data_IF_548773187587
#
_entry.id   IF_548773187587
#
_cell.length_a   1.000
_cell.length_b   1.000
_cell.length_c   1.000
_cell.angle_alpha   90.00
_cell.angle_beta   90.00
_cell.angle_gamma   90.00
#
_symmetry.space_group_name_H-M   'P 1'
#
loop_
_entity.id
_entity.type
_entity.pdbx_description
1 polymer ?
#
# COMPACT_ATOMS: atom_id res chain seq x y z
N UNK A 1 4.94 18.10 -4.98
CA UNK A 1 4.23 17.32 -3.28
C UNK A 1 2.95 18.26 -3.29
N UNK A 2 1.67 17.83 -3.37
CA UNK A 2 1.00 19.02 -2.80
C UNK A 2 0.82 18.34 -1.18
N UNK A 3 0.28 19.57 -0.52
CA UNK A 3 -0.13 19.87 0.84
C UNK A 3 -1.15 20.04 1.56
N UNK A 4 -2.13 19.75 1.92
CA UNK A 4 -3.27 19.80 2.50
C UNK A 4 -3.16 20.90 4.06
N UNK A 5 -3.49 22.56 3.57
CA UNK A 5 -3.62 23.22 5.05
C UNK A 5 -4.76 22.65 6.02
N UNK A 6 -4.48 22.01 6.83
CA UNK A 6 -6.11 21.77 7.72
C UNK A 6 -5.80 22.77 8.95
N UNK A 7 -6.23 23.91 9.06
CA UNK A 7 -5.76 25.11 10.23
C UNK A 7 -4.65 25.43 9.84
N UNK A 8 -3.51 25.10 11.14
CA UNK A 8 -2.29 25.67 11.41
C UNK A 8 -1.62 24.87 10.82
N UNK A 9 -1.65 23.48 10.23
CA UNK A 9 -0.71 22.00 9.74
C UNK A 9 -0.99 21.94 8.31
N UNK A 10 0.06 21.47 8.23
CA UNK A 10 0.84 21.31 6.52
C UNK A 10 0.78 19.81 6.43
N UNK A 11 0.07 18.89 5.98
CA UNK A 11 -0.19 17.59 5.54
C UNK A 11 -0.01 17.01 3.97
N UNK A 12 1.32 16.60 4.05
CA UNK A 12 1.54 15.96 3.04
C UNK A 12 0.51 15.16 2.46
N UNK A 13 -0.29 15.24 1.11
CA UNK A 13 -1.35 14.66 0.48
C UNK A 13 -1.63 13.54 -0.02
N UNK A 14 0.33 13.20 -0.03
CA UNK A 14 0.18 11.29 0.02
C UNK A 14 0.44 10.26 1.57
N UNK A 15 0.04 11.47 2.39
CA UNK A 15 0.38 11.02 4.30
C UNK A 15 -1.40 10.80 4.05
N UNK A 16 -1.89 11.76 3.99
CA UNK A 16 -3.45 11.62 4.15
C UNK A 16 -4.42 10.74 2.65
N UNK A 17 -3.63 10.38 1.86
CA UNK A 17 -4.00 9.27 0.67
C UNK A 17 -3.96 7.99 1.55
N UNK A 18 -2.63 8.13 2.01
CA UNK A 18 -2.28 6.84 2.59
C UNK A 18 -3.15 5.74 3.86
N UNK A 19 -3.77 7.04 4.62
CA UNK A 19 -4.13 6.89 5.89
C UNK A 19 -5.70 6.48 5.39
N UNK A 20 -6.37 7.45 4.68
CA UNK A 20 -7.84 7.15 3.95
C UNK A 20 -7.65 6.04 2.98
N UNK A 21 -6.82 5.19 2.17
CA UNK A 21 -6.68 4.06 1.41
C UNK A 21 -6.94 3.03 2.75
N UNK A 22 -6.05 2.95 3.84
CA UNK A 22 -6.44 1.95 4.58
C UNK A 22 -7.64 2.09 5.03
N UNK A 23 -8.28 2.94 5.67
CA UNK A 23 -9.41 2.96 6.50
C UNK A 23 -10.64 3.01 5.16
N UNK A 24 -10.20 2.95 4.11
CA UNK A 24 -11.59 2.57 2.73
C UNK A 24 -11.54 0.74 2.97
N UNK A 25 -9.96 0.51 2.83
CA UNK A 25 -9.76 -1.04 2.66
C UNK A 25 -10.02 -1.70 3.85
N UNK A 26 -9.99 -1.33 4.89
CA UNK A 26 -11.03 -2.11 6.31
C UNK A 26 -12.09 -1.81 6.10
N UNK A 27 -13.02 -0.93 5.73
CA UNK A 27 -14.39 -0.98 5.72
C UNK A 27 -14.95 -1.90 4.68
N UNK A 28 -14.30 -2.11 3.16
CA UNK A 28 -14.65 -3.05 2.17
C UNK A 28 -13.99 -4.51 2.34
N UNK A 29 -13.39 -4.56 2.87
CA UNK A 29 -12.79 -5.66 3.75
C UNK A 29 -13.71 -6.18 4.86
N UNK A 30 -14.33 -5.38 5.47
CA UNK A 30 -15.21 -6.08 6.75
C UNK A 30 -16.27 -6.26 6.43
N UNK A 31 -17.00 -5.42 5.44
CA UNK A 31 -18.17 -5.68 4.33
C UNK A 31 -18.44 -6.69 3.87
N UNK A 32 -17.36 -7.07 3.26
CA UNK A 32 -17.18 -8.74 2.48
C UNK A 32 -16.72 -9.84 3.51
N UNK A 33 -15.94 -9.50 4.61
CA UNK A 33 -15.58 -10.90 4.96
C UNK A 33 -16.52 -11.17 6.56
N UNK A 34 -17.08 -10.15 6.90
CA UNK A 34 -18.01 -9.51 8.21
C UNK A 34 -16.85 -10.09 9.55
N UNK A 35 -15.55 -9.78 9.00
CA UNK A 35 -14.77 -9.77 10.37
C UNK A 35 -13.52 -8.68 10.53
N UNK A 36 -12.76 -8.60 11.20
CA UNK A 36 -11.61 -7.72 11.17
C UNK A 36 -10.76 -7.75 10.42
N UNK A 37 -9.73 -7.99 9.67
CA UNK A 37 -8.44 -8.24 9.36
C UNK A 37 -7.61 -8.09 10.44
N UNK A 38 -6.37 -9.27 10.55
CA UNK A 38 -5.20 -9.81 11.07
C UNK A 38 -4.91 -8.38 11.63
N UNK A 39 -4.49 -8.66 12.60
CA UNK A 39 -3.34 -7.29 13.71
C UNK A 39 -2.54 -7.11 12.78
N UNK A 40 -1.91 -7.71 12.16
CA UNK A 40 -0.60 -7.55 11.03
C UNK A 40 -1.37 -6.26 10.34
N UNK A 41 -2.69 -6.20 9.70
CA UNK A 41 -2.80 -4.97 8.85
C UNK A 41 -2.50 -3.39 9.72
N UNK A 42 -3.03 -3.31 10.83
CA UNK A 42 -3.06 -2.28 11.74
C UNK A 42 -1.57 -2.01 12.44
N UNK A 43 -0.53 -3.11 12.63
CA UNK A 43 0.44 -3.30 12.90
C UNK A 43 1.18 -2.26 11.42
N UNK A 44 1.05 -3.22 10.10
CA UNK A 44 1.57 -2.32 9.13
C UNK A 44 1.59 -0.85 8.52
N UNK A 45 0.39 -0.58 9.07
CA UNK A 45 0.19 0.98 9.17
C UNK A 45 0.90 1.87 10.05
N UNK A 46 0.70 1.04 11.14
CA UNK A 46 1.46 1.82 12.34
C UNK A 46 3.52 1.49 12.34
N UNK A 47 3.70 0.74 11.86
CA UNK A 47 5.13 0.46 11.49
C UNK A 47 5.55 1.25 10.70
N UNK A 48 4.78 1.69 9.52
CA UNK A 48 5.28 2.42 8.37
C UNK A 48 5.03 3.81 8.76
N UNK A 49 4.12 4.65 9.83
CA UNK A 49 4.24 5.56 10.42
C UNK A 49 5.50 6.12 10.68
N UNK A 50 5.81 4.78 12.07
CA UNK A 50 6.85 5.20 12.70
C UNK A 50 8.31 4.99 12.24
N UNK A 51 8.79 4.19 11.47
CA UNK A 51 9.47 4.25 10.87
C UNK A 51 9.52 5.47 9.87
N UNK A 52 8.71 5.83 8.78
CA UNK A 52 8.72 6.74 8.15
C UNK A 52 8.72 8.22 8.97
N UNK A 53 8.50 8.67 10.45
CA UNK A 53 8.99 9.25 11.46
C UNK A 53 10.61 9.68 11.62
N UNK A 54 10.86 8.52 12.08
CA UNK A 54 12.41 8.33 12.92
C UNK A 54 13.39 7.91 11.38
N UNK A 55 12.98 7.96 10.40
CA UNK A 55 13.83 8.01 9.13
C UNK A 55 14.25 9.61 9.02
N UNK A 56 13.54 10.42 9.66
CA UNK A 56 13.67 11.52 9.93
C UNK A 56 15.39 11.88 10.78
N UNK A 57 15.12 11.39 11.40
CA UNK A 57 16.35 11.41 12.52
C UNK A 57 17.52 10.37 12.22
N UNK A 58 17.53 9.77 11.58
CA UNK A 58 18.61 8.79 10.61
C UNK A 58 19.22 9.79 9.45
N UNK A 59 18.45 10.02 8.48
CA UNK A 59 18.68 11.08 7.15
C UNK A 59 19.19 12.78 7.61
N UNK A 60 18.68 12.96 8.72
CA UNK A 60 18.99 14.23 9.02
C UNK A 60 19.55 14.74 10.55
N UNK A 61 20.64 13.52 10.84
CA UNK A 61 21.08 13.51 12.15
C UNK A 61 21.66 14.54 12.53
N UNK A 62 22.37 15.40 12.35
CA UNK A 62 23.26 16.81 12.57
C UNK A 62 21.93 17.60 13.36
N UNK A 63 20.70 18.28 12.13
CA UNK A 63 19.68 18.91 13.06
C UNK A 63 18.81 17.99 13.51
N UNK A 64 18.63 16.87 13.98
CA UNK A 64 18.03 15.78 15.19
C UNK A 64 18.63 16.11 16.86
N UNK A 65 20.20 15.87 16.66
CA UNK A 65 20.79 16.64 17.61
C UNK A 65 20.95 17.68 18.39
N UNK A 66 20.79 18.65 17.27
CA UNK A 66 20.68 19.98 17.78
C UNK A 66 19.29 20.87 18.28
N UNK A 67 18.72 19.68 17.53
CA UNK A 67 16.76 20.00 17.42
C UNK A 67 15.38 19.17 17.66
N UNK A 68 15.72 17.86 18.86
CA UNK A 68 15.08 16.85 18.44
C UNK A 68 13.98 17.27 18.52
N UNK A 69 12.83 18.21 19.00
CA UNK A 69 11.87 18.29 18.53
C UNK A 69 11.41 18.73 17.70
N UNK A 70 12.33 18.76 16.47
CA UNK A 70 12.05 18.37 14.76
C UNK A 70 11.25 17.62 14.26
N UNK A 71 11.74 16.14 14.76
CA UNK A 71 11.01 15.15 14.81
C UNK A 71 9.28 15.39 15.01
N UNK A 72 8.96 16.21 15.70
CA UNK A 72 7.24 15.87 15.74
C UNK A 72 6.94 16.53 14.39
N UNK A 73 7.73 17.66 13.78
CA UNK A 73 7.29 18.49 12.62
C UNK A 73 7.40 17.82 11.22
N UNK A 74 8.89 17.20 10.93
CA UNK A 74 9.48 16.92 10.01
C UNK A 74 9.41 15.22 9.73
N UNK A 75 9.67 14.60 8.44
CA UNK A 75 9.52 13.67 8.47
C UNK A 75 10.50 13.64 7.57
N UNK A 76 11.37 11.75 7.79
CA UNK A 76 12.12 11.35 6.06
C UNK A 76 11.68 12.24 4.36
N UNK A 77 10.65 12.66 4.01
CA UNK A 77 10.28 12.84 3.18
C UNK A 77 10.73 11.14 1.79
N UNK A 78 10.44 11.57 0.37
CA UNK A 78 10.82 10.74 -0.10
C UNK A 78 11.64 9.43 -0.08
N UNK A 79 12.78 9.19 0.38
CA UNK A 79 14.03 8.49 1.19
C UNK A 79 12.96 7.70 2.11
N UNK A 80 12.67 8.35 3.28
CA UNK A 80 11.97 7.74 4.41
C UNK A 80 10.84 7.09 4.25
N UNK A 81 9.82 7.17 3.12
CA UNK A 81 8.54 6.66 2.48
C UNK A 81 9.43 5.51 2.20
N UNK A 82 10.37 5.26 1.36
CA UNK A 82 11.01 3.92 0.93
C UNK A 82 11.83 3.43 1.70
N UNK A 83 12.56 3.74 2.60
CA UNK A 83 12.95 3.21 4.02
C UNK A 83 11.78 2.49 4.75
N UNK A 84 10.54 3.24 4.91
CA UNK A 84 9.85 2.22 5.09
C UNK A 84 8.60 1.17 4.80
N UNK A 85 8.40 1.87 3.17
CA UNK A 85 8.44 0.48 2.62
C UNK A 85 9.06 -1.17 2.72
N UNK A 86 10.51 -0.18 2.82
CA UNK A 86 11.57 -1.92 2.63
C UNK A 86 11.20 -2.76 4.14
N UNK A 87 11.01 -2.17 5.19
CA UNK A 87 10.81 -2.76 6.58
C UNK A 87 8.95 -3.11 6.28
N UNK A 88 8.33 -2.44 6.40
CA UNK A 88 7.32 -3.17 5.74
C UNK A 88 7.13 -4.33 4.83
N UNK A 89 7.73 -4.62 4.12
CA UNK A 89 7.67 -5.51 2.99
C UNK A 89 8.71 -6.47 3.50
N UNK A 90 9.49 -6.17 4.75
CA UNK A 90 10.84 -7.60 5.19
C UNK A 90 9.74 -7.84 6.68
N UNK A 91 8.82 -7.24 7.02
CA UNK A 91 7.71 -7.44 8.31
C UNK A 91 6.66 -8.52 7.52
N UNK A 92 6.08 -8.17 6.63
CA UNK A 92 5.11 -9.16 6.00
C UNK A 92 5.96 -10.58 5.13
N UNK A 93 6.72 -9.85 4.80
CA UNK A 93 7.79 -11.52 4.14
C UNK A 93 7.63 -12.51 5.90
N UNK A 94 8.46 -11.87 7.02
CA UNK A 94 8.94 -12.48 7.88
C UNK A 94 7.11 -13.40 8.59
N UNK A 95 5.88 -12.64 8.03
CA UNK A 95 4.47 -13.15 8.96
C UNK A 95 4.71 -14.26 8.00
N UNK A 96 4.80 -14.17 6.60
CA UNK A 96 4.33 -15.73 5.70
C UNK A 96 5.25 -16.61 5.59
N UNK A 97 6.41 -16.38 6.29
CA UNK A 97 7.14 -17.62 7.02
C UNK A 97 6.78 -18.64 7.80
N UNK A 98 5.64 -17.91 8.83
CA UNK A 98 5.32 -18.07 9.89
C UNK A 98 4.10 -18.99 9.59
N UNK A 99 3.85 -19.14 8.37
CA UNK A 99 2.80 -20.43 8.04
C UNK A 99 0.95 -20.40 8.02
N UNK A 100 0.54 -18.95 8.21
CA UNK A 100 -0.65 -18.63 8.36
C UNK A 100 -1.26 -18.98 6.62
N UNK A 101 -1.89 -20.04 6.18
CA UNK A 101 -2.40 -19.98 5.08
C UNK A 101 -3.26 -19.41 4.55
N UNK A 102 -4.19 -19.20 5.44
CA UNK A 102 -5.76 -18.06 5.50
C UNK A 102 -4.69 -16.41 5.14
N UNK A 103 -3.63 -16.12 5.61
CA UNK A 103 -2.99 -14.84 5.74
C UNK A 103 -3.02 -14.24 4.29
N UNK A 104 -2.18 -15.40 3.09
CA UNK A 104 -1.75 -15.01 2.37
C UNK A 104 -3.32 -14.14 1.40
N UNK A 105 -4.20 -14.88 1.35
CA UNK A 105 -5.30 -14.57 0.29
C UNK A 105 -6.04 -13.44 1.24
N UNK A 106 -6.01 -12.90 2.91
CA UNK A 106 -5.75 -12.22 3.31
C UNK A 106 -5.72 -10.72 3.11
N UNK A 107 -4.05 -10.81 3.06
CA UNK A 107 -3.11 -9.66 2.69
C UNK A 107 -2.82 -9.82 1.33
N UNK A 108 -3.54 -10.69 0.53
CA UNK A 108 -3.36 -10.12 -1.31
C UNK A 108 -4.17 -9.06 -1.49
N UNK A 109 -5.63 -9.75 -0.66
CA UNK A 109 -6.79 -8.74 -1.01
C UNK A 109 -6.68 -7.21 -0.41
N UNK A 110 -6.28 -7.11 0.97
CA UNK A 110 -6.30 -5.68 1.17
C UNK A 110 -4.99 -5.00 0.66
N UNK A 111 -3.54 -5.84 0.43
CA UNK A 111 -2.58 -5.03 -0.09
C UNK A 111 -3.45 -4.20 -1.95
N UNK A 112 -4.02 -5.14 -2.28
CA UNK A 112 -4.14 -4.70 -3.14
C UNK A 112 -5.31 -3.57 -3.51
N UNK A 113 -6.30 -3.89 -2.36
CA UNK A 113 -7.68 -2.73 -2.36
C UNK A 113 -6.59 -1.50 -1.94
N UNK A 114 -5.69 -1.56 -1.11
CA UNK A 114 -5.30 -0.57 -0.42
C UNK A 114 -4.25 0.34 -1.25
N UNK A 115 -3.95 -0.49 -2.09
CA UNK A 115 -3.32 -0.03 -3.11
C UNK A 115 -3.61 0.81 -4.31
N UNK A 116 -5.31 0.38 -4.66
CA UNK A 116 -5.95 1.29 -5.46
C UNK A 116 -6.67 2.24 -4.79
N UNK A 117 -7.19 2.07 -3.43
CA UNK A 117 -8.02 2.74 -2.90
C UNK A 117 -7.03 4.33 -2.53
N UNK A 118 -5.20 3.97 -2.63
CA UNK A 118 -3.88 5.11 -2.79
C UNK A 118 -4.61 5.66 -4.14
N UNK A 119 -4.36 5.25 -4.80
CA UNK A 119 -4.39 5.84 -6.51
C UNK A 119 -5.20 6.22 -6.25
N UNK A 120 -6.69 6.02 -6.23
CA UNK A 120 -7.76 7.01 -6.12
C UNK A 120 -7.82 8.25 -5.44
N UNK A 121 -7.36 7.99 -4.33
CA UNK A 121 -7.49 9.23 -3.36
C UNK A 121 -6.79 10.07 -3.45
N UNK A 122 -5.43 9.60 -3.57
CA UNK A 122 -4.40 10.66 -4.24
C UNK A 122 -4.81 11.53 -5.14
N UNK A 123 -5.25 10.90 -6.38
CA UNK A 123 -5.34 11.26 -7.92
C UNK A 123 -6.66 11.93 -7.53
N UNK A 124 -7.80 12.07 -6.64
CA UNK A 124 -8.60 12.78 -6.49
C UNK A 124 -7.91 14.32 -5.56
N UNK A 125 -7.12 14.13 -4.75
CA UNK A 125 -6.03 15.37 -3.94
C UNK A 125 -5.58 15.94 -4.85
N UNK A 126 -5.19 15.40 -5.98
CA UNK A 126 -4.30 16.15 -7.09
C UNK A 126 -4.95 16.77 -7.95
N UNK A 127 -6.81 16.48 -8.21
CA UNK A 127 -7.74 16.81 -9.21
C UNK A 127 -7.50 16.32 -10.19
N UNK A 128 -6.87 14.97 -10.15
CA UNK A 128 -6.56 14.51 -11.42
C UNK A 128 -7.44 13.15 -11.72
N UNK A 129 -9.01 14.02 -11.97
CA UNK A 129 -9.82 13.35 -12.02
C UNK A 129 -10.31 12.18 -12.74
N UNK A 130 -9.39 12.17 -14.33
CA UNK A 130 -9.25 11.38 -15.40
C UNK A 130 -8.58 10.49 -15.21
N UNK A 131 -7.62 10.41 -14.22
CA UNK A 131 -6.81 9.10 -13.68
C UNK A 131 -7.30 8.29 -12.72
N UNK A 132 -7.73 9.08 -11.66
CA UNK A 132 -8.28 8.62 -10.40
C UNK A 132 -10.31 8.02 -10.69
N UNK A 133 -11.04 8.32 -12.04
CA UNK A 133 -11.84 7.31 -12.99
C UNK A 133 -10.93 6.34 -13.17
N UNK A 134 -10.29 6.14 -14.29
CA UNK A 134 -9.90 5.19 -14.49
C UNK A 134 -9.29 3.53 -13.53
N UNK A 135 -8.54 4.47 -12.31
CA UNK A 135 -8.27 3.27 -11.28
C UNK A 135 -9.38 3.13 -10.47
N UNK A 136 -10.61 3.72 -10.73
CA UNK A 136 -11.36 3.73 -9.82
C UNK A 136 -12.61 2.16 -10.76
N UNK A 137 -12.44 2.52 -11.82
CA UNK A 137 -12.47 1.06 -13.45
C UNK A 137 -11.63 -0.17 -12.98
N UNK A 138 -10.73 -0.32 -12.59
CA UNK A 138 -9.92 -0.89 -12.23
C UNK A 138 -10.36 -1.61 -10.99
N UNK A 139 -10.39 -0.96 -9.66
CA UNK A 139 -10.96 -1.62 -8.58
C UNK A 139 -12.24 -2.04 -8.73
N UNK A 140 -13.04 -1.29 -9.66
CA UNK A 140 -14.30 -2.19 -9.57
C UNK A 140 -14.35 -3.87 -10.50
N UNK A 141 -13.39 -3.56 -11.14
CA UNK A 141 -13.44 -5.38 -11.99
C UNK A 141 -12.56 -5.54 -11.30
N UNK A 142 -11.42 -5.30 -10.18
CA UNK A 142 -10.45 -5.93 -9.51
C UNK A 142 -11.60 -6.64 -8.35
N UNK A 143 -12.52 -5.56 -7.56
CA UNK A 143 -13.55 -6.22 -6.60
C UNK A 143 -14.91 -7.13 -6.92
N UNK A 144 -15.13 -6.56 -8.59
CA UNK A 144 -16.36 -7.64 -8.89
C UNK A 144 -15.87 -8.83 -9.19
N UNK A 145 -14.55 -9.42 -9.35
CA UNK A 145 -13.94 -9.82 -10.10
C UNK A 145 -13.34 -11.22 -8.54
N UNK A 146 -12.95 -10.54 -7.86
CA UNK A 146 -13.09 -11.11 -6.32
C UNK A 146 -14.68 -11.90 -5.75
N UNK A 147 -16.05 -10.88 -6.15
CA UNK A 147 -16.73 -11.17 -5.85
C UNK A 147 -17.58 -12.00 -6.19
N UNK A 148 -17.32 -12.53 -7.63
CA UNK A 148 -18.01 -13.68 -8.66
C UNK A 148 -17.21 -14.94 -7.78
N UNK A 149 -16.23 -14.59 -7.04
CA UNK A 149 -15.33 -15.98 -6.55
C UNK A 149 -14.44 -16.78 -7.54
N UNK A 150 -12.85 -16.73 -7.01
CA UNK A 150 -12.35 -17.13 -7.11
C UNK A 150 -12.59 -18.83 -7.20
N UNK A 151 -13.39 -19.30 -8.05
CA UNK A 151 -13.66 -20.48 -8.80
C UNK A 151 -12.80 -20.80 -9.33
N UNK A 152 -12.25 -20.20 -10.06
CA UNK A 152 -10.92 -20.79 -11.07
C UNK A 152 -9.51 -21.06 -10.37
N UNK A 153 -8.61 -22.31 -10.72
CA UNK A 153 -7.69 -22.64 -9.78
C UNK A 153 -6.49 -21.48 -9.35
N UNK A 154 -6.09 -21.60 -8.58
CA UNK A 154 -4.97 -20.74 -7.98
C UNK A 154 -3.90 -20.20 -9.10
N UNK A 155 -3.52 -20.62 -10.38
CA UNK A 155 -3.24 -19.87 -11.03
C UNK A 155 -3.21 -19.06 -12.20
N UNK A 156 -4.76 -19.31 -12.26
CA UNK A 156 -5.23 -18.32 -13.35
C UNK A 156 -5.71 -17.14 -11.70
N UNK A 157 -6.13 -17.22 -10.74
CA UNK A 157 -5.81 -16.18 -9.55
C UNK A 157 -5.05 -15.32 -9.33
N UNK A 158 -4.13 -16.12 -9.22
CA UNK A 158 -2.41 -14.93 -9.43
C UNK A 158 -2.22 -14.27 -10.78
N UNK A 159 -2.43 -14.96 -11.70
CA UNK A 159 -2.44 -13.88 -13.48
C UNK A 159 -3.47 -13.44 -13.31
N UNK A 160 -4.68 -12.99 -12.66
CA UNK A 160 -5.81 -11.75 -12.64
C UNK A 160 -5.12 -10.51 -11.84
N UNK A 161 -4.49 -11.11 -10.15
CA UNK A 161 -4.17 -9.95 -9.57
C UNK A 161 -2.97 -9.53 -10.16
N UNK A 162 -1.81 -10.35 -11.60
CA UNK A 162 -0.85 -10.06 -11.40
C UNK A 162 -1.34 -8.46 -12.62
N UNK A 163 -2.58 -9.19 -13.57
CA UNK A 163 -3.25 -8.38 -14.06
C UNK A 163 -3.56 -6.98 -14.43
N UNK A 164 -4.48 -7.14 -13.49
CA UNK A 164 -5.17 -5.68 -12.63
C UNK A 164 -3.80 -5.06 -11.90
N UNK A 165 -2.86 -5.39 -11.53
CA UNK A 165 -1.63 -4.78 -10.88
C UNK A 165 -1.10 -4.16 -11.95
N UNK A 166 -0.91 -4.88 -13.00
CA UNK A 166 0.67 -4.32 -14.21
C UNK A 166 -0.91 -3.53 -15.26
N UNK A 167 -1.88 -3.42 -14.88
CA UNK A 167 -2.55 -2.73 -16.04
C UNK A 167 -2.44 -1.13 -14.85
N UNK A 168 -2.50 -1.31 -13.82
CA UNK A 168 -2.54 -0.22 -12.92
C UNK A 168 -1.57 0.75 -13.34
N UNK A 169 -0.52 -0.03 -13.43
CA UNK A 169 1.07 0.63 -13.61
C UNK A 169 0.89 1.03 -14.70
N UNK A 170 0.69 0.51 -16.28
CA UNK A 170 1.11 1.15 -17.41
C UNK A 170 -0.27 2.37 -17.49
N UNK A 171 -1.06 2.58 -16.75
CA UNK A 171 -2.19 3.80 -16.43
C UNK A 171 -1.07 5.19 -15.74
N UNK A 172 -0.10 4.34 -14.46
CA UNK A 172 0.55 5.23 -13.88
C UNK A 172 1.72 5.84 -15.04
N UNK A 173 2.15 4.74 -15.72
CA UNK A 173 3.16 5.01 -16.44
C UNK A 173 2.77 6.42 -18.00
N UNK A 174 1.15 6.18 -18.19
CA UNK A 174 1.11 6.90 -19.30
C UNK A 174 0.87 8.30 -18.94
N UNK A 175 1.06 8.56 -17.64
CA UNK A 175 0.53 9.88 -16.57
C UNK A 175 1.65 10.34 -16.00
N UNK A 176 2.72 9.78 -16.40
CA UNK A 176 4.40 10.06 -15.80
C UNK A 176 4.25 9.81 -14.37
N UNK A 177 3.57 9.12 -13.53
CA UNK A 177 3.25 9.22 -12.05
C UNK A 177 3.99 7.75 -11.73
N UNK A 178 4.93 7.44 -12.52
CA UNK A 178 4.94 5.41 -12.10
C UNK A 178 6.20 5.74 -11.29
N UNK A 179 7.62 6.82 -11.21
CA UNK A 179 8.79 7.12 -10.55
C UNK A 179 8.54 7.77 -9.46
N UNK A 180 6.81 8.02 -9.02
CA UNK A 180 7.14 9.28 -7.65
C UNK A 180 7.53 7.78 -6.58
N UNK A 181 8.09 8.72 -5.82
CA UNK A 181 8.30 8.10 -4.73
C UNK A 181 7.24 7.17 -4.15
N UNK A 182 5.68 7.72 -3.46
CA UNK A 182 4.92 7.00 -3.05
C UNK A 182 4.51 6.22 -3.72
N UNK A 183 4.92 5.88 -4.97
CA UNK A 183 4.03 4.77 -6.15
C UNK A 183 5.20 3.44 -5.94
N UNK A 184 5.90 3.85 -6.11
CA UNK A 184 7.49 3.14 -5.50
C UNK A 184 7.12 2.72 -4.39
N UNK A 185 7.09 2.76 -3.49
CA UNK A 185 7.03 2.47 -2.07
C UNK A 185 6.25 1.53 -2.34
N UNK A 186 4.59 1.33 -2.78
CA UNK A 186 3.40 0.90 -2.97
C UNK A 186 3.35 -0.42 -4.01
N UNK A 187 4.57 -0.24 -4.67
CA UNK A 187 4.93 -0.95 -6.09
C UNK A 187 6.17 -1.88 -5.38
N UNK A 188 7.05 -1.32 -5.02
CA UNK A 188 7.70 -1.94 -3.94
C UNK A 188 7.15 -3.61 -2.75
N UNK A 189 6.25 -2.84 -2.01
CA UNK A 189 5.54 -3.63 -1.43
C UNK A 189 4.60 -4.85 -1.89
N UNK A 190 4.10 -4.70 -3.20
CA UNK A 190 3.20 -5.18 -3.60
C UNK A 190 3.71 -6.41 -4.43
N UNK A 191 5.04 -6.03 -5.00
CA UNK A 191 6.27 -6.90 -5.49
C UNK A 191 6.63 -7.94 -4.64
N UNK A 192 7.33 -7.91 -3.57
CA UNK A 192 7.43 -8.72 -2.74
C UNK A 192 6.43 -9.45 -2.31
N UNK A 193 5.65 -9.11 -1.95
CA UNK A 193 4.23 -9.99 -2.06
C UNK A 193 3.82 -10.84 -2.54
N UNK A 194 3.86 -9.99 -4.18
CA UNK A 194 3.62 -11.13 -5.06
C UNK A 194 4.47 -12.80 -5.50
N UNK A 195 5.36 -11.92 -4.88
CA UNK A 195 6.92 -12.80 -5.11
C UNK A 195 6.89 -14.14 -3.75
N UNK A 196 6.28 -13.51 -2.95
CA UNK A 196 5.96 -14.47 -1.68
C UNK A 196 5.17 -15.34 -1.87
N UNK A 197 3.65 -14.85 -2.54
CA UNK A 197 3.07 -15.49 -2.73
C UNK A 197 3.24 -17.16 -3.98
N UNK A 198 4.07 -16.35 -4.55
CA UNK A 198 4.38 -17.70 -5.71
C UNK A 198 5.08 -18.47 -4.85
N UNK A 199 6.14 -18.08 -4.01
CA UNK A 199 7.32 -18.97 -3.26
C UNK A 199 6.52 -20.00 -2.42
N UNK A 200 5.70 -19.68 -1.51
CA UNK A 200 5.03 -20.21 -0.64
C UNK A 200 4.27 -21.01 -0.97
N UNK A 201 3.20 -21.38 -2.59
CA UNK A 201 2.40 -22.23 -2.80
C UNK A 201 3.08 -23.40 -3.50
N UNK A 202 4.49 -23.25 -4.05
CA UNK A 202 5.05 -24.43 -4.46
C UNK A 202 5.45 -25.51 -3.46
N UNK A 203 5.69 -24.70 -2.40
CA UNK A 203 6.09 -25.82 -0.89
C UNK A 203 4.76 -26.30 -0.73
N UNK A 204 3.66 -25.97 -0.91
CA UNK A 204 2.59 -26.38 -0.69
C UNK A 204 2.15 -27.76 -1.50
N UNK A 205 2.75 -27.58 -3.20
CA UNK A 205 2.47 -28.65 -4.09
C UNK A 205 3.33 -29.82 -4.43
N UNK A 206 4.54 -29.80 -3.43
CA UNK A 206 5.81 -30.90 -3.22
C UNK A 206 5.63 -31.58 -1.92
#
# INVERSE_FOLDING_TARGET
MSYFTIGRWNVPASLLAIILAVIISYFVFFGKEKKQPGDWYWNSLLLFVIIYKLSYAILNFSLFINFPMSLIYFNGGSKGQLIAAVFIAIYLFRLYKKNKPNLLDETTFLLMLTFFAFQIVFNLLEQNFMLAGIQTAILLGYTLYEYIGRKKTLKIANQMILFFFLMDLLFLSFFDKLMVSYNLSFIFINFVHIITQYFSKEGQEA
#
